data_IF_381115672779
#
_entry.id   IF_381115672779
#
_cell.length_a   1.000
_cell.length_b   1.000
_cell.length_c   1.000
_cell.angle_alpha   90.00
_cell.angle_beta   90.00
_cell.angle_gamma   90.00
#
_symmetry.space_group_name_H-M   'P 1'
#
loop_
_entity.id
_entity.type
_entity.pdbx_description
1 polymer ?
#
# COMPACT_ATOMS: atom_id res chain seq x y z
N UNK A 1 5.49 7.22 13.30
CA UNK A 1 4.86 6.69 12.09
C UNK A 1 3.41 6.69 11.91
N UNK A 2 2.73 5.30 12.67
CA UNK A 2 1.55 5.07 12.89
C UNK A 2 0.30 6.06 13.32
N UNK A 3 1.25 6.94 14.18
CA UNK A 3 0.30 8.04 14.96
C UNK A 3 0.27 9.36 13.65
N UNK A 4 0.78 9.52 13.07
CA UNK A 4 1.00 10.47 11.79
C UNK A 4 0.21 9.72 10.85
N UNK A 5 -0.20 8.70 10.26
CA UNK A 5 -0.79 7.81 9.38
C UNK A 5 -2.10 7.50 9.84
N UNK A 6 -2.79 7.62 11.13
CA UNK A 6 -3.59 7.65 12.50
C UNK A 6 -4.06 6.28 12.03
N UNK A 7 -2.92 5.17 12.26
CA UNK A 7 -3.49 3.91 11.62
C UNK A 7 -2.53 2.88 13.16
N UNK A 8 -3.65 1.71 13.33
CA UNK A 8 -1.85 0.50 13.80
C UNK A 8 -1.73 -0.07 13.17
N UNK A 9 -0.78 -0.65 13.15
CA UNK A 9 -0.17 -1.50 12.45
C UNK A 9 0.41 -2.82 13.16
N UNK A 10 -0.20 -4.25 12.47
CA UNK A 10 -0.36 -5.11 13.49
C UNK A 10 1.59 -5.80 13.45
N UNK A 11 1.62 -6.55 13.88
CA UNK A 11 3.10 -7.22 14.62
C UNK A 11 4.02 -7.46 13.76
N UNK A 12 2.88 -8.18 12.94
CA UNK A 12 3.92 -8.97 11.38
C UNK A 12 4.24 -8.19 10.46
N UNK A 13 3.44 -6.76 10.01
CA UNK A 13 3.45 -5.50 9.28
C UNK A 13 4.88 -4.79 10.23
N UNK A 14 5.52 -4.53 10.99
CA UNK A 14 5.89 -4.18 11.68
C UNK A 14 7.09 -4.64 12.08
N UNK A 15 7.12 -6.00 12.05
CA UNK A 15 8.44 -6.32 11.92
C UNK A 15 9.37 -6.15 10.34
N UNK A 16 7.99 -6.71 9.48
CA UNK A 16 8.33 -6.53 7.67
C UNK A 16 8.80 -5.05 7.65
N UNK A 17 8.18 -4.04 8.17
CA UNK A 17 8.61 -2.33 7.82
C UNK A 17 10.01 -2.01 8.35
N UNK A 18 10.37 -2.80 9.57
CA UNK A 18 11.91 -3.02 10.24
C UNK A 18 12.44 -3.37 9.86
N UNK A 19 12.14 -4.29 8.97
CA UNK A 19 13.22 -4.97 7.66
C UNK A 19 13.55 -4.27 6.51
N UNK A 20 12.37 -4.18 5.72
CA UNK A 20 11.90 -3.60 4.15
C UNK A 20 11.09 -2.39 4.51
N UNK A 21 12.27 -0.46 4.46
CA UNK A 21 11.99 0.19 4.59
C UNK A 21 10.82 0.89 3.38
N UNK A 22 10.08 0.26 2.32
CA UNK A 22 10.09 0.37 1.02
C UNK A 22 11.61 1.18 0.40
N UNK A 23 11.50 0.94 -1.11
CA UNK A 23 12.28 0.67 -2.30
C UNK A 23 11.65 -0.36 -3.54
N UNK A 24 12.56 -0.74 -3.66
CA UNK A 24 11.65 -1.45 -5.41
C UNK A 24 12.16 -2.63 -4.85
N UNK A 25 10.57 -3.50 -4.66
CA UNK A 25 10.64 -5.09 -3.97
C UNK A 25 9.47 -5.75 -5.60
N UNK A 26 9.74 -7.17 -6.44
CA UNK A 26 9.00 -7.17 -7.44
C UNK A 26 8.40 -6.73 -8.69
N UNK A 27 9.44 -6.09 -9.04
CA UNK A 27 9.48 -5.15 -10.36
C UNK A 27 8.47 -3.45 -9.55
N UNK A 28 8.40 -3.52 -8.59
CA UNK A 28 7.34 -2.47 -7.95
C UNK A 28 8.13 -1.43 -6.90
N UNK A 29 8.04 0.03 -7.11
CA UNK A 29 8.50 0.93 -6.55
C UNK A 29 7.57 1.44 -5.52
N UNK A 30 7.94 0.69 -3.73
CA UNK A 30 7.24 0.69 -2.73
C UNK A 30 7.51 1.86 -2.09
N UNK A 31 6.66 2.99 -1.32
CA UNK A 31 6.50 4.13 -0.49
C UNK A 31 7.77 3.76 0.33
N UNK A 32 8.46 4.55 0.69
CA UNK A 32 8.76 4.55 1.97
C UNK A 32 7.89 4.80 3.08
N UNK A 33 8.28 4.08 4.06
CA UNK A 33 8.02 3.60 5.70
C UNK A 33 8.86 4.52 6.24
N UNK A 34 8.46 6.25 5.92
CA UNK A 34 9.39 7.70 6.72
C UNK A 34 7.83 8.37 7.11
N UNK A 35 8.39 9.40 7.37
CA UNK A 35 7.19 10.81 8.28
C UNK A 35 7.34 12.03 7.11
N UNK A 36 8.45 11.60 6.18
CA UNK A 36 8.72 12.61 5.49
C UNK A 36 9.82 12.42 4.69
N UNK A 37 9.60 13.38 3.33
CA UNK A 37 10.31 13.40 2.05
C UNK A 37 9.30 12.75 0.98
N UNK A 38 9.81 13.05 -0.52
CA UNK A 38 8.68 13.22 -1.46
C UNK A 38 8.59 11.58 -2.06
N UNK A 39 8.81 10.44 -1.27
CA UNK A 39 8.15 8.98 -1.87
C UNK A 39 8.10 8.39 -0.48
N UNK A 40 7.51 9.12 0.53
CA UNK A 40 7.30 8.94 1.95
C UNK A 40 6.11 8.57 2.05
N UNK A 41 5.31 6.99 2.75
CA UNK A 41 4.40 6.85 2.76
C UNK A 41 3.04 7.95 3.40
N UNK A 42 4.14 8.42 4.52
CA UNK A 42 3.16 9.14 5.27
C UNK A 42 2.50 10.17 4.67
N UNK A 43 3.45 11.12 3.71
CA UNK A 43 2.78 12.41 2.91
C UNK A 43 2.49 11.96 1.78
N UNK A 44 2.35 10.86 1.06
CA UNK A 44 1.99 10.68 -0.05
C UNK A 44 -0.05 10.27 0.60
N UNK A 45 -0.18 9.48 1.34
CA UNK A 45 -1.36 8.84 2.34
C UNK A 45 -2.32 10.23 2.27
N UNK A 46 -1.01 11.06 3.57
CA UNK A 46 -2.04 12.74 3.38
C UNK A 46 -2.66 13.47 2.44
N UNK A 47 -1.61 13.62 1.16
CA UNK A 47 -1.76 14.04 0.35
C UNK A 47 -2.95 13.54 -0.39
N UNK A 48 -3.01 12.18 -0.57
CA UNK A 48 -4.42 11.74 -1.09
C UNK A 48 -5.68 11.81 -0.42
N UNK A 49 -5.63 11.48 1.08
CA UNK A 49 -7.09 12.08 1.95
C UNK A 49 -7.39 13.28 1.98
N UNK A 50 -6.45 14.30 1.56
CA UNK A 50 -6.65 15.63 1.49
C UNK A 50 -7.49 15.90 0.35
N UNK A 51 -6.54 15.24 -1.10
CA UNK A 51 -7.24 15.50 -2.07
C UNK A 51 -8.74 14.93 -2.62
N UNK A 52 -9.18 13.77 -1.81
CA UNK A 52 -10.09 12.92 -2.31
C UNK A 52 -11.28 13.28 -1.14
N UNK A 53 -11.00 13.60 0.16
CA UNK A 53 -11.73 13.91 0.98
C UNK A 53 -12.26 12.51 1.82
N UNK A 54 -11.05 11.99 1.83
CA UNK A 54 -11.05 10.22 1.96
C UNK A 54 -11.10 9.80 3.56
N UNK A 55 -11.66 8.80 4.31
CA UNK A 55 -11.34 8.71 5.54
C UNK A 55 -10.32 7.87 6.09
N UNK A 56 -9.52 8.37 7.00
CA UNK A 56 -8.09 7.99 7.79
C UNK A 56 -7.95 6.22 8.22
N UNK A 57 -8.83 5.50 7.09
CA UNK A 57 -8.88 3.97 6.60
C UNK A 57 -8.06 3.30 6.44
N UNK A 58 -6.75 3.93 5.17
CA UNK A 58 -6.44 3.35 4.47
C UNK A 58 -4.75 4.03 4.41
N UNK A 59 -3.51 3.55 3.61
CA UNK A 59 -2.32 3.96 3.48
C UNK A 59 -1.87 3.68 2.00
N UNK A 60 -1.30 4.45 1.49
CA UNK A 60 -0.96 4.27 0.43
C UNK A 60 0.12 3.28 0.22
N UNK A 61 0.53 2.53 -0.59
CA UNK A 61 1.92 1.54 -0.28
C UNK A 61 2.58 1.40 -1.55
N UNK A 62 1.98 1.73 -2.90
CA UNK A 62 2.44 1.67 -4.20
C UNK A 62 1.56 2.66 -4.81
N UNK A 63 2.46 3.25 -6.09
CA UNK A 63 1.68 4.31 -7.42
C UNK A 63 2.46 3.81 -8.16
N UNK A 64 2.42 2.11 -8.76
CA UNK A 64 2.57 1.75 -10.10
C UNK A 64 2.23 2.51 -11.59
N UNK A 65 3.10 2.41 -12.11
CA UNK A 65 1.88 3.10 -13.66
C UNK A 65 0.36 2.51 -14.05
N UNK A 66 -0.28 3.78 -14.15
CA UNK A 66 -2.14 3.45 -13.51
C UNK A 66 -2.57 2.43 -12.47
N UNK A 67 -1.68 2.29 -12.30
CA UNK A 67 -2.45 1.39 -10.93
C UNK A 67 -2.18 2.02 -9.22
N UNK A 68 -2.60 1.81 -8.21
CA UNK A 68 -2.66 1.84 -6.92
C UNK A 68 -2.53 0.44 -5.99
N UNK A 69 -1.79 0.65 -5.09
CA UNK A 69 -1.77 -0.07 -4.09
C UNK A 69 -1.84 -0.07 -2.57
N UNK A 70 -2.73 -0.25 -1.91
CA UNK A 70 -3.47 0.61 -0.89
C UNK A 70 -3.92 -0.56 0.38
N UNK A 71 -3.11 -0.46 1.40
CA UNK A 71 -3.94 -0.91 2.49
C UNK A 71 -4.82 -0.57 3.42
N UNK A 72 -5.91 -1.28 3.51
CA UNK A 72 -7.38 -0.83 4.46
C UNK A 72 -7.30 -1.26 5.51
N UNK A 73 -7.19 -0.31 6.27
CA UNK A 73 -7.32 -0.81 7.80
C UNK A 73 -8.98 -1.07 8.45
N UNK A 74 -9.76 -0.43 7.53
CA UNK A 74 -11.27 -0.94 8.04
C UNK A 74 -11.57 -2.47 8.01
N UNK A 75 -10.97 -2.88 6.97
CA UNK A 75 -11.16 -4.57 6.65
C UNK A 75 -9.13 -4.66 6.51
N UNK A 76 -8.42 -5.74 6.89
CA UNK A 76 -6.97 -5.54 6.81
C UNK A 76 -6.22 -6.48 5.64
N UNK A 77 -6.47 -5.47 4.72
CA UNK A 77 -6.68 -5.96 3.66
C UNK A 77 -5.69 -4.78 2.58
N UNK A 78 -4.32 -5.60 2.14
CA UNK A 78 -3.97 -4.61 0.90
C UNK A 78 -4.93 -5.18 -0.35
N UNK A 79 -4.87 -3.96 -1.15
CA UNK A 79 -5.30 -3.87 -2.19
C UNK A 79 -4.65 -3.43 -3.50
N UNK A 80 -4.49 -4.65 -4.36
CA UNK A 80 -4.02 -3.70 -5.62
C UNK A 80 -5.41 -3.51 -6.69
N UNK A 81 -5.27 -1.94 -7.39
CA UNK A 81 -6.08 -1.65 -7.81
C UNK A 81 -5.78 -0.78 -9.31
N UNK A 82 -6.77 -0.51 -10.44
CA UNK A 82 -6.59 0.61 -10.92
C UNK A 82 -6.78 1.97 -10.37
N UNK A 83 -5.36 2.74 -10.45
CA UNK A 83 -5.09 4.40 -10.20
C UNK A 83 -7.21 4.53 -10.29
N UNK A 84 -8.03 4.82 -11.05
CA UNK A 84 -8.92 4.97 -11.49
C UNK A 84 -10.25 4.62 -10.42
N UNK A 85 -9.62 3.24 -9.58
CA UNK A 85 -10.69 2.91 -8.90
C UNK A 85 -10.41 3.39 -7.68
N UNK A 86 -9.17 3.96 -7.22
CA UNK A 86 -8.85 4.09 -5.99
C UNK A 86 -9.64 4.76 -4.99
N UNK A 87 -10.46 5.54 -5.30
CA UNK A 87 -11.53 6.63 -4.39
C UNK A 87 -12.57 5.30 -3.89
N UNK A 88 -13.13 4.54 -4.82
CA UNK A 88 -14.12 3.49 -4.75
C UNK A 88 -13.50 2.28 -3.47
N UNK A 89 -12.55 2.04 -4.11
CA UNK A 89 -11.36 0.76 -2.94
C UNK A 89 -11.75 1.14 -1.81
N UNK A 90 -11.09 2.87 -1.40
CA UNK A 90 -10.65 3.48 -0.47
C UNK A 90 -12.15 3.63 0.42
N UNK A 91 -13.59 4.03 -0.37
CA UNK A 91 -14.82 4.27 0.24
C UNK A 91 -15.34 3.39 0.68
N UNK A 92 -14.85 2.12 -0.17
CA UNK A 92 -15.73 0.47 0.12
C UNK A 92 -17.24 0.40 -0.92
N UNK A 93 -16.83 1.36 -1.88
CA UNK A 93 -17.74 1.21 -3.08
C UNK A 93 -16.99 -0.06 -4.03
N UNK A 94 -18.16 -0.86 -4.96
CA UNK A 94 -17.43 -1.75 -5.65
C UNK A 94 -16.58 -0.92 -6.99
N UNK A 95 -15.01 -1.33 -6.89
CA UNK A 95 -14.40 -0.93 -8.24
C UNK A 95 -14.89 -1.49 -9.84
N UNK A 96 -14.20 -0.54 -10.63
CA UNK A 96 -15.01 -0.60 -11.96
C UNK A 96 -14.29 -1.35 -13.06
N UNK A 97 -12.99 -1.77 -12.32
CA UNK A 97 -12.34 -2.84 -12.47
C UNK A 97 -11.36 -3.77 -11.64
N UNK A 98 -11.04 -5.19 -12.20
CA UNK A 98 -10.74 -6.53 -11.41
C UNK A 98 -9.75 -5.88 -10.76
N UNK A 99 -9.77 -6.26 -9.35
CA UNK A 99 -8.83 -6.15 -8.51
C UNK A 99 -8.10 -7.25 -7.89
N UNK A 100 -6.75 -7.12 -6.92
CA UNK A 100 -6.33 -8.56 -6.18
C UNK A 100 -5.89 -7.91 -5.06
N UNK A 101 -6.36 -8.66 -4.05
CA UNK A 101 -6.58 -8.42 -2.04
C UNK A 101 -6.05 -9.47 -1.92
N UNK A 102 -5.08 -9.13 -0.80
CA UNK A 102 -4.59 -10.12 0.37
C UNK A 102 -4.87 -9.72 1.44
N UNK A 103 -5.25 -10.69 2.69
CA UNK A 103 -5.95 -10.47 3.89
C UNK A 103 -4.55 -10.02 4.60
N UNK A 104 -3.47 -9.99 4.78
CA UNK A 104 -2.16 -9.59 5.27
C UNK A 104 -1.09 -8.79 4.43
N UNK A 105 -0.54 -8.19 5.32
CA UNK A 105 0.15 -6.92 4.70
C UNK A 105 1.48 -8.38 4.44
N UNK A 106 1.72 -9.07 5.42
CA UNK A 106 3.13 -10.71 5.20
C UNK A 106 2.30 -11.13 3.82
N UNK A 107 1.21 -11.40 3.53
CA UNK A 107 0.98 -12.40 2.60
C UNK A 107 1.36 -11.39 1.27
N UNK A 108 1.04 -9.91 1.43
CA UNK A 108 1.12 -9.32 0.08
C UNK A 108 2.73 -9.40 -0.42
N UNK A 109 3.59 -9.13 1.00
CA UNK A 109 4.82 -9.12 1.53
C UNK A 109 5.35 -10.42 0.32
N UNK A 110 5.05 -11.35 1.09
CA UNK A 110 5.55 -12.60 0.35
C UNK A 110 5.79 -12.91 -1.40
N UNK A 111 3.99 -12.74 -1.56
CA UNK A 111 3.90 -12.08 -3.21
C UNK A 111 4.60 -11.43 -4.05
N UNK A 112 5.44 -10.44 -3.48
CA UNK A 112 6.25 -9.32 -3.96
C UNK A 112 7.81 -9.99 -4.04
N UNK A 113 8.28 -10.83 -3.36
CA UNK A 113 8.93 -11.81 -2.40
C UNK A 113 9.26 -12.34 -3.91
N UNK A 114 8.37 -13.57 -4.15
CA UNK A 114 8.14 -14.24 -4.99
C UNK A 114 8.28 -13.84 -6.63
N UNK A 115 7.71 -12.61 -6.86
CA UNK A 115 7.82 -12.53 -8.18
C UNK A 115 9.11 -11.74 -8.37
N UNK A 116 9.82 -11.07 -7.03
CA UNK A 116 11.21 -10.42 -7.69
C UNK A 116 11.84 -11.91 -8.30
N UNK A 117 12.06 -13.03 -6.82
CA UNK A 117 12.73 -14.28 -7.56
C UNK A 117 12.24 -14.93 -8.90
N UNK A 118 11.15 -14.91 -9.31
CA UNK A 118 11.01 -14.92 -11.14
C UNK A 118 11.29 -14.28 -11.76
N UNK A 119 11.12 -12.32 -11.60
CA UNK A 119 12.23 -11.51 -12.60
C UNK A 119 13.02 -12.03 -12.59
N UNK A 120 14.30 -12.50 -11.35
CA UNK A 120 15.90 -13.00 -11.50
C UNK A 120 15.84 -14.08 -12.38
N UNK A 121 14.97 -14.74 -12.66
CA UNK A 121 15.31 -16.32 -13.19
C UNK A 121 15.22 -16.10 -14.42
N UNK A 122 14.53 -15.41 -15.07
CA UNK A 122 14.55 -14.68 -16.73
C UNK A 122 15.55 -14.38 -17.27
#
# INVERSE_FOLDING_TARGET
>A
MEAALGVDLPDDARAIIRFYRGGMLGGISHLTWATTGSYSVVERTAALRRALDLPAIFVVLAEPVEAAIVWRRDRPSVVWCHAHDIERVVRGEPPTSDVTSWDTYAGFFEYMLNAEEEEQSE
#
